data_IF_918239019005
#
_entry.id   IF_918239019005
#
_cell.length_a   1.000
_cell.length_b   1.000
_cell.length_c   1.000
_cell.angle_alpha   90.00
_cell.angle_beta   90.00
_cell.angle_gamma   90.00
#
_symmetry.space_group_name_H-M   'P 1'
#
loop_
_entity.id
_entity.type
_entity.pdbx_description
1 polymer ?
#
# COMPACT_ATOMS: atom_id res chain seq x y z
N UNK A 1 52.84 -15.98 0.26
CA UNK A 1 51.19 -16.03 -0.19
C UNK A 1 50.43 -14.75 0.35
N UNK A 2 49.40 -14.02 -0.88
CA UNK A 2 48.61 -13.19 -0.02
C UNK A 2 47.47 -13.58 -0.02
N UNK A 3 46.86 -13.18 1.19
CA UNK A 3 45.32 -13.63 1.90
C UNK A 3 44.40 -13.40 0.88
N UNK A 4 43.81 -14.45 0.30
CA UNK A 4 42.47 -14.30 -0.63
C UNK A 4 41.47 -13.73 0.09
N UNK A 5 40.76 -12.55 0.31
CA UNK A 5 39.53 -12.31 1.14
C UNK A 5 38.48 -13.01 0.86
N UNK A 6 38.23 -14.10 1.56
CA UNK A 6 37.00 -14.59 1.80
C UNK A 6 35.45 -13.46 1.09
N UNK A 7 35.28 -13.46 -0.58
CA UNK A 7 34.29 -13.33 -0.43
C UNK A 7 32.87 -13.76 0.41
N UNK A 8 32.07 -12.89 1.24
CA UNK A 8 31.30 -13.62 1.94
C UNK A 8 30.16 -13.20 0.92
N UNK A 9 29.95 -14.53 0.37
CA UNK A 9 28.56 -14.69 -0.47
C UNK A 9 27.08 -14.07 0.16
N UNK A 10 26.67 -13.02 0.13
CA UNK A 10 25.78 -12.32 0.33
C UNK A 10 24.48 -13.60 0.63
N UNK A 11 23.85 -14.06 1.87
CA UNK A 11 23.02 -14.96 1.49
C UNK A 11 21.38 -14.21 0.93
N UNK A 12 21.51 -14.72 0.10
CA UNK A 12 20.25 -14.23 -0.88
C UNK A 12 19.06 -14.47 0.31
N UNK A 13 18.66 -13.36 1.00
CA UNK A 13 17.32 -13.34 1.64
C UNK A 13 16.08 -13.34 0.93
N UNK A 14 15.79 -14.47 0.66
CA UNK A 14 14.93 -15.23 0.11
C UNK A 14 13.48 -14.54 0.96
N UNK A 15 12.93 -13.73 -0.08
CA UNK A 15 11.10 -12.99 0.54
C UNK A 15 10.83 -14.24 0.80
N UNK A 16 10.09 -14.75 1.94
CA UNK A 16 9.78 -15.54 2.22
C UNK A 16 8.23 -15.85 1.28
N UNK A 17 7.73 -16.81 1.05
CA UNK A 17 6.87 -17.68 -0.34
C UNK A 17 5.61 -16.75 0.14
N UNK A 18 5.19 -16.52 1.82
CA UNK A 18 3.63 -16.17 2.27
C UNK A 18 3.75 -14.33 1.56
N UNK A 19 4.80 -13.75 1.38
CA UNK A 19 5.10 -12.48 1.06
C UNK A 19 5.42 -11.75 -0.27
N UNK A 20 5.36 -13.21 -1.55
CA UNK A 20 5.89 -13.25 -2.47
C UNK A 20 4.78 -12.16 -3.25
N UNK A 21 4.45 -10.74 -3.81
CA UNK A 21 3.44 -10.19 -4.42
C UNK A 21 3.07 -11.09 -5.81
N UNK A 22 1.98 -11.12 -6.12
CA UNK A 22 1.80 -11.79 -7.83
C UNK A 22 1.38 -10.59 -8.48
N UNK A 23 2.44 -11.24 -9.72
CA UNK A 23 2.72 -10.36 -10.52
C UNK A 23 1.75 -10.44 -11.87
N UNK A 24 1.43 -9.33 -12.16
CA UNK A 24 0.12 -9.20 -13.88
C UNK A 24 -1.16 -9.48 -13.51
N UNK A 25 -1.83 -9.17 -12.46
CA UNK A 25 -3.23 -9.52 -12.28
C UNK A 25 -3.82 -7.91 -12.70
N UNK A 26 -4.60 -7.91 -13.71
CA UNK A 26 -5.29 -6.39 -13.72
C UNK A 26 -6.65 -6.54 -13.20
N UNK A 27 -6.46 -5.85 -12.21
CA UNK A 27 -7.46 -5.16 -11.40
C UNK A 27 -8.27 -4.18 -12.22
N UNK A 28 -9.34 -4.41 -12.45
CA UNK A 28 -10.43 -3.21 -12.80
C UNK A 28 -11.00 -2.06 -11.60
N UNK A 29 -10.16 -1.32 -10.79
CA UNK A 29 -10.42 -0.65 -9.49
C UNK A 29 -10.94 0.54 -10.45
N UNK A 30 -12.30 1.43 -9.85
CA UNK A 30 -12.47 2.40 -10.62
C UNK A 30 -11.58 3.54 -9.62
N UNK A 31 -10.94 4.90 -10.52
CA UNK A 31 -9.61 5.73 -10.03
C UNK A 31 -11.02 6.24 -8.54
N UNK A 32 -10.53 6.69 -7.61
CA UNK A 32 -10.78 7.65 -6.27
C UNK A 32 -10.61 9.20 -7.03
N UNK A 33 -11.78 9.84 -7.14
CA UNK A 33 -11.90 11.22 -7.60
C UNK A 33 -11.66 11.95 -6.35
N UNK A 34 -11.86 11.95 -4.94
CA UNK A 34 -12.56 12.42 -3.44
C UNK A 34 -14.03 13.09 -3.29
N UNK A 35 -14.87 12.73 -4.03
CA UNK A 35 -16.37 12.61 -4.21
C UNK A 35 -17.26 11.90 -4.13
N UNK A 36 -16.87 10.40 -4.91
CA UNK A 36 -17.19 8.90 -4.28
C UNK A 36 -17.72 8.92 -3.29
N UNK A 37 -18.58 7.06 -3.10
CA UNK A 37 -18.42 6.45 -1.89
C UNK A 37 -16.69 5.68 -1.52
N UNK A 38 -16.27 6.65 -0.50
CA UNK A 38 -14.76 6.21 -0.06
C UNK A 38 -15.05 4.66 0.53
N UNK A 39 -15.99 4.52 0.98
CA UNK A 39 -16.44 2.74 1.94
C UNK A 39 -16.49 2.06 0.69
N UNK A 40 -16.57 2.21 -0.26
CA UNK A 40 -17.01 0.96 -1.64
C UNK A 40 -15.66 1.02 -1.80
N UNK A 41 -15.19 2.22 -2.63
CA UNK A 41 -14.03 2.19 -3.09
C UNK A 41 -12.95 1.55 -2.26
N UNK A 42 -12.83 1.82 -1.08
CA UNK A 42 -11.96 1.32 -0.19
C UNK A 42 -12.22 -0.01 -0.18
N UNK A 43 -13.41 -0.63 -0.47
CA UNK A 43 -13.25 -2.63 -0.24
C UNK A 43 -12.78 -2.78 -1.37
N UNK A 44 -12.85 -2.12 -2.72
CA UNK A 44 -12.28 -2.51 -3.74
C UNK A 44 -10.93 -2.50 -4.32
N UNK A 45 -10.15 -1.73 -3.42
CA UNK A 45 -8.55 -1.38 -3.68
C UNK A 45 -7.95 -2.56 -2.70
N UNK A 46 -9.04 -2.87 -0.95
CA UNK A 46 -8.52 -4.02 -0.21
C UNK A 46 -8.80 -5.31 -0.89
N UNK A 47 -9.81 -5.40 -1.50
CA UNK A 47 -9.58 -7.02 -2.46
C UNK A 47 -8.56 -6.66 -3.28
N UNK A 48 -8.34 -5.84 -4.29
CA UNK A 48 -7.02 -5.95 -5.24
C UNK A 48 -5.47 -5.97 -4.18
N UNK A 49 -5.56 -5.26 -3.41
CA UNK A 49 -4.38 -5.79 -2.54
C UNK A 49 -4.01 -7.15 -1.75
N UNK A 50 -5.28 -7.53 -1.60
CA UNK A 50 -5.67 -9.10 -0.97
C UNK A 50 -4.79 -10.19 -2.59
N UNK A 51 -5.70 -9.93 -3.47
CA UNK A 51 -5.05 -10.39 -4.67
C UNK A 51 -3.62 -10.64 -5.27
N UNK A 52 -3.31 -9.12 -4.66
CA UNK A 52 -1.49 -9.20 -5.09
C UNK A 52 -0.59 -9.80 -3.89
N UNK A 53 -1.46 -10.39 -2.71
CA UNK A 53 -0.90 -10.51 -1.26
C UNK A 53 0.05 -9.11 -0.62
N UNK A 54 -0.55 -8.08 -0.84
CA UNK A 54 0.16 -6.87 -0.37
C UNK A 54 -0.77 -5.85 0.77
N UNK A 55 -1.84 -6.73 1.07
CA UNK A 55 -2.67 -6.17 2.34
C UNK A 55 -2.13 -6.24 3.44
N UNK A 56 -1.20 -6.43 3.85
CA UNK A 56 -0.37 -7.02 4.93
C UNK A 56 0.76 -5.60 4.98
N UNK A 57 0.90 -4.54 4.16
CA UNK A 57 1.76 -3.87 3.95
C UNK A 57 1.20 -2.72 4.60
N UNK A 58 0.05 -2.67 5.09
CA UNK A 58 -1.22 -1.85 5.48
C UNK A 58 -0.66 -1.48 7.24
N UNK A 59 -0.05 -2.54 7.81
CA UNK A 59 0.15 -2.31 9.22
C UNK A 59 1.88 -2.17 9.68
N UNK A 60 2.25 -2.41 10.49
CA UNK A 60 3.43 -2.51 10.36
C UNK A 60 4.35 -3.58 10.34
N UNK A 61 5.59 -2.84 9.72
CA UNK A 61 6.95 -4.51 9.32
C UNK A 61 7.20 -5.46 10.19
N UNK A 62 6.79 -6.93 9.70
CA UNK A 62 6.69 -7.96 10.23
C UNK A 62 8.23 -8.34 10.73
N UNK A 63 8.70 -8.80 11.94
CA UNK A 63 9.84 -8.95 12.87
C UNK A 63 10.72 -10.04 11.72
N UNK A 64 9.91 -10.94 11.07
CA UNK A 64 10.55 -11.88 10.46
C UNK A 64 11.11 -11.65 8.60
N UNK A 65 10.44 -10.37 8.47
CA UNK A 65 10.92 -9.75 7.41
C UNK A 65 12.44 -8.76 6.91
N UNK A 66 13.19 -8.77 6.18
CA UNK A 66 13.82 -8.13 5.93
C UNK A 66 13.56 -6.29 5.41
N UNK A 67 14.24 -5.20 5.58
CA UNK A 67 13.81 -3.97 5.62
C UNK A 67 13.81 -3.96 4.01
N UNK A 68 15.00 -4.34 3.66
CA UNK A 68 14.88 -4.46 1.86
C UNK A 68 13.83 -5.17 1.41
N UNK A 69 13.49 -5.90 1.69
CA UNK A 69 12.25 -6.63 0.92
C UNK A 69 11.02 -5.97 1.45
N UNK A 70 11.04 -5.76 3.18
CA UNK A 70 10.14 -5.13 3.30
C UNK A 70 9.51 -3.58 2.42
N UNK A 71 11.01 -2.61 2.22
CA UNK A 71 11.02 -1.26 1.60
C UNK A 71 10.18 -2.04 0.22
N UNK A 72 10.87 -2.70 -0.55
CA UNK A 72 10.21 -2.97 -1.92
C UNK A 72 8.98 -3.53 -2.00
N UNK A 73 8.51 -4.38 -1.03
CA UNK A 73 7.02 -4.54 -0.90
C UNK A 73 5.90 -3.83 -0.62
N UNK A 74 6.54 -2.95 0.45
CA UNK A 74 6.14 -1.84 0.74
C UNK A 74 5.63 -0.32 -0.36
N UNK A 75 6.60 -0.35 -1.01
CA UNK A 75 6.73 0.79 -2.26
C UNK A 75 5.62 0.03 -3.02
N UNK A 76 5.15 -0.89 -3.54
CA UNK A 76 4.75 -1.58 -4.73
C UNK A 76 3.93 -1.32 -4.16
N UNK A 77 2.88 -1.58 -2.87
CA UNK A 77 1.57 -1.63 -2.45
C UNK A 77 0.98 0.05 -2.52
N UNK A 78 2.12 0.72 -1.90
CA UNK A 78 2.11 2.40 -2.34
C UNK A 78 1.65 3.00 -3.40
N UNK A 79 2.70 2.59 -4.17
CA UNK A 79 2.16 2.30 -5.69
C UNK A 79 0.95 2.04 -6.31
N UNK A 80 0.38 0.60 -6.10
CA UNK A 80 -0.72 0.25 -6.30
C UNK A 80 -2.11 0.91 -6.12
N UNK A 81 -1.98 1.62 -4.32
CA UNK A 81 -3.10 2.16 -4.06
C UNK A 81 -3.30 3.76 -4.81
N UNK A 82 -1.77 4.09 -4.86
CA UNK A 82 -1.60 5.41 -5.79
C UNK A 82 -2.23 5.19 -6.92
N UNK A 83 -2.06 4.35 -7.47
CA UNK A 83 -2.53 4.06 -9.35
C UNK A 83 -4.20 3.98 -9.05
N UNK A 84 -5.18 3.43 -8.21
CA UNK A 84 -6.30 3.64 -7.89
C UNK A 84 -6.84 5.53 -7.86
N UNK A 85 -6.06 6.10 -7.87
CA UNK A 85 -6.50 7.90 -7.64
C UNK A 85 -6.28 8.29 -9.16
N UNK A 86 -7.29 9.40 -8.71
CA UNK A 86 -6.72 10.32 -10.13
C UNK A 86 -5.91 11.25 -9.45
N UNK A 87 -5.52 12.13 -10.33
CA UNK A 87 -4.22 13.00 -10.53
C UNK A 87 -4.28 13.78 -9.59
N UNK A 88 -5.36 15.16 -9.41
CA UNK A 88 -5.07 15.59 -8.09
C UNK A 88 -5.36 15.14 -6.96
N UNK A 89 -5.57 13.27 -6.51
CA UNK A 89 -5.61 13.29 -5.48
C UNK A 89 -4.09 12.48 -4.99
N UNK A 90 -3.78 12.12 -6.27
CA UNK A 90 -1.95 11.74 -6.33
C UNK A 90 -1.49 12.44 -5.40
N UNK A 91 -1.74 13.99 -6.15
CA UNK A 91 -0.49 15.11 -5.47
C UNK A 91 -1.22 15.71 -3.91
N UNK A 92 -1.91 15.78 -4.08
CA UNK A 92 -2.68 15.94 -2.69
C UNK A 92 -2.20 14.96 -1.23
N UNK A 93 -1.56 13.51 -1.69
CA UNK A 93 -0.94 12.66 -0.55
C UNK A 93 0.60 11.84 -1.57
N UNK A 94 1.37 12.85 -2.33
CA UNK A 94 2.54 12.82 -2.47
C UNK A 94 3.77 12.63 -1.72
N UNK A 95 3.37 13.21 -0.60
CA UNK A 95 4.08 13.17 0.53
C UNK A 95 4.51 11.59 1.29
N UNK A 96 3.50 10.80 1.00
CA UNK A 96 3.42 9.53 1.94
C UNK A 96 3.75 8.57 1.15
N UNK A 97 5.08 8.40 1.64
CA UNK A 97 5.85 7.04 0.99
C UNK A 97 5.87 6.11 1.46
N UNK A 98 4.33 5.41 2.69
CA UNK A 98 4.58 4.11 2.86
C UNK A 98 3.19 3.91 2.37
N UNK A 99 2.85 2.62 2.48
CA UNK A 99 1.18 1.99 2.15
C UNK A 99 0.61 2.24 3.19
N UNK A 100 0.73 2.03 4.75
CA UNK A 100 0.13 2.30 5.81
C UNK A 100 0.10 3.65 5.75
N UNK A 101 0.82 4.63 5.85
CA UNK A 101 0.43 6.01 6.05
C UNK A 101 -0.69 7.08 4.82
N UNK A 102 -0.27 5.97 3.84
CA UNK A 102 -1.01 6.41 2.64
C UNK A 102 -2.47 6.11 3.14
N UNK A 103 -2.98 5.24 3.61
CA UNK A 103 -3.79 4.59 3.54
C UNK A 103 -5.07 4.81 5.01
N UNK A 104 -4.08 5.49 5.72
CA UNK A 104 -4.64 6.29 6.91
C UNK A 104 -5.17 6.99 6.68
N UNK A 105 -3.70 8.31 5.58
CA UNK A 105 -4.11 9.87 5.40
C UNK A 105 -5.96 9.83 4.37
N UNK A 106 -5.73 8.45 3.70
CA UNK A 106 -6.55 8.49 2.61
C UNK A 106 -8.31 8.67 3.86
N UNK A 107 -8.28 7.47 4.72
CA UNK A 107 -9.36 7.31 6.02
C UNK A 107 -9.77 8.81 6.47
N UNK A 108 -8.71 9.01 7.23
CA UNK A 108 -8.45 10.30 8.03
C UNK A 108 -9.36 11.36 7.03
N UNK A 109 -9.07 11.27 5.64
CA UNK A 109 -9.16 12.59 5.01
C UNK A 109 -10.93 12.40 4.50
N UNK A 110 -11.01 10.63 4.23
CA UNK A 110 -12.65 10.70 3.54
C UNK A 110 -13.76 9.83 4.48
N UNK A 111 -13.42 9.28 5.72
CA UNK A 111 -14.30 8.33 6.67
C UNK A 111 -14.30 9.59 7.59
N UNK A 112 -13.56 10.08 7.97
CA UNK A 112 -13.91 11.31 9.14
C UNK A 112 -15.24 12.16 8.69
N UNK A 113 -14.95 12.77 7.39
CA UNK A 113 -15.88 13.39 6.30
C UNK A 113 -17.37 13.21 6.24
N UNK A 114 -17.36 11.35 6.21
CA UNK A 114 -18.68 10.67 6.08
C UNK A 114 -18.95 10.57 7.62
N UNK A 115 -18.77 10.42 8.24
CA UNK A 115 -19.52 10.70 9.09
C UNK A 115 -19.57 12.07 9.81
N UNK A 116 -18.94 12.99 9.77
CA UNK A 116 -19.84 14.43 9.91
C UNK A 116 -20.79 14.80 8.95
N UNK A 117 -20.78 14.76 7.47
CA UNK A 117 -21.53 14.69 6.76
C UNK A 117 -23.24 13.95 7.03
N UNK A 118 -22.72 12.69 7.34
CA UNK A 118 -24.32 12.19 8.19
C UNK A 118 -24.45 12.93 9.12
N UNK A 119 -24.00 13.36 9.97
CA UNK A 119 -24.90 14.39 11.02
C UNK A 119 -24.86 15.89 10.75
N UNK A 120 -24.93 16.43 9.54
CA UNK A 120 -25.44 17.61 8.98
C UNK A 120 -26.73 17.27 8.31
N UNK A 121 -26.97 15.99 8.04
CA UNK A 121 -28.63 15.56 7.44
C UNK A 121 -29.37 15.67 9.01
N UNK A 122 -29.39 15.65 9.83
CA UNK A 122 -30.29 15.32 11.06
C UNK A 122 -30.58 16.38 12.06
N UNK A 123 -30.44 17.99 11.47
CA UNK A 123 -30.49 18.73 11.97
C UNK A 123 -32.00 19.69 11.37
#
# INVERSE_FOLDING_TARGET
MADVPEEKSAGNASIPPQYIPVSNTKFEVEKFDGKGNFGMWKCEVMDMLVQMNLDFTLEDKPEDLDEKSWERINRLACSSIRLCLVKDQKYAFSEQNSAKELWQALEDKFMKKSIENRLYFHE
#
